data_IF_076877974337
#
_entry.id   IF_076877974337
#
_cell.length_a   1.000
_cell.length_b   1.000
_cell.length_c   1.000
_cell.angle_alpha   90.00
_cell.angle_beta   90.00
_cell.angle_gamma   90.00
#
_symmetry.space_group_name_H-M   'P 1'
#
loop_
_entity.id
_entity.type
_entity.pdbx_description
1 polymer ?
#
# COMPACT_ATOMS: atom_id res chain seq x y z
N UNK A 1 2.54 -23.64 -26.24
CA UNK A 1 2.47 -24.24 -24.33
C UNK A 1 1.97 -22.56 -23.82
N UNK A 2 0.74 -22.27 -23.14
CA UNK A 2 -0.42 -21.49 -23.20
C UNK A 2 0.69 -19.99 -22.81
N UNK A 3 0.15 -19.12 -23.65
CA UNK A 3 0.09 -17.42 -23.82
C UNK A 3 -0.93 -17.19 -22.54
N UNK A 4 0.02 -16.94 -21.62
CA UNK A 4 -0.77 -16.10 -20.03
C UNK A 4 -1.32 -14.89 -20.83
N UNK A 5 -2.83 -14.75 -21.50
CA UNK A 5 -3.64 -13.74 -21.21
C UNK A 5 -2.99 -12.88 -19.99
N UNK A 6 -2.69 -11.53 -20.00
CA UNK A 6 -2.73 -10.54 -18.94
C UNK A 6 -3.98 -10.93 -17.89
N UNK A 7 -3.86 -11.53 -16.97
CA UNK A 7 -5.15 -11.57 -16.07
C UNK A 7 -5.47 -9.75 -15.99
N UNK A 8 -6.51 -9.61 -16.37
CA UNK A 8 -7.07 -7.95 -15.92
C UNK A 8 -7.81 -8.01 -15.09
N UNK A 9 -6.78 -7.35 -13.92
CA UNK A 9 -7.35 -7.07 -12.76
C UNK A 9 -8.23 -6.07 -12.76
N UNK A 10 -9.64 -6.65 -12.24
CA UNK A 10 -11.03 -6.09 -11.99
C UNK A 10 -10.77 -4.48 -11.25
N UNK A 11 -10.05 -4.44 -10.26
CA UNK A 11 -9.79 -3.96 -9.32
C UNK A 11 -8.86 -2.62 -9.65
N UNK A 12 -8.04 -3.23 -10.87
CA UNK A 12 -7.21 -1.91 -11.25
C UNK A 12 -7.63 -1.09 -12.11
N UNK A 13 -8.31 -1.75 -12.98
CA UNK A 13 -9.80 -0.66 -13.64
C UNK A 13 -10.74 0.06 -12.87
N UNK A 14 -10.78 -0.57 -11.90
CA UNK A 14 -11.69 0.10 -10.99
C UNK A 14 -11.08 1.08 -10.21
N UNK A 15 -9.45 1.29 -10.10
CA UNK A 15 -8.72 1.95 -9.11
C UNK A 15 -8.19 3.39 -10.16
N UNK A 16 -8.51 2.82 -11.01
CA UNK A 16 -7.90 3.78 -12.14
C UNK A 16 -9.42 4.24 -12.57
N UNK A 17 -10.35 4.14 -12.38
CA UNK A 17 -11.54 4.68 -12.86
C UNK A 17 -11.78 6.29 -12.71
N UNK A 18 -12.09 7.41 -13.59
CA UNK A 18 -12.30 8.39 -13.43
C UNK A 18 -10.87 9.49 -12.65
N UNK A 19 -9.80 8.55 -12.77
CA UNK A 19 -8.32 9.75 -12.92
C UNK A 19 -8.27 10.35 -14.38
N UNK A 20 -7.22 10.80 -14.43
CA UNK A 20 -6.25 11.23 -15.10
C UNK A 20 -5.26 10.68 -15.90
N UNK A 21 -4.80 10.98 -16.94
CA UNK A 21 -3.73 9.92 -16.86
C UNK A 21 -2.35 10.13 -16.74
N UNK A 22 -1.78 11.42 -15.96
CA UNK A 22 -1.51 11.54 -15.00
C UNK A 22 -1.23 11.15 -13.71
N UNK A 23 -2.10 11.18 -13.34
CA UNK A 23 -3.02 10.20 -12.21
C UNK A 23 -2.75 8.95 -12.06
N UNK A 24 -3.39 8.05 -13.03
CA UNK A 24 -3.23 7.02 -13.74
C UNK A 24 -1.35 6.37 -13.56
N UNK A 25 -0.60 7.10 -13.83
CA UNK A 25 0.89 7.17 -14.25
C UNK A 25 1.27 6.96 -12.57
N UNK A 26 0.64 8.16 -11.61
CA UNK A 26 1.42 8.21 -10.41
C UNK A 26 0.49 6.97 -9.48
N UNK A 27 -0.56 6.87 -9.69
CA UNK A 27 -1.42 5.40 -9.05
C UNK A 27 -0.51 3.83 -9.19
N UNK A 28 0.32 3.63 -10.63
CA UNK A 28 0.74 2.69 -10.90
C UNK A 28 2.31 2.70 -10.56
N UNK A 29 3.04 3.89 -10.40
CA UNK A 29 4.14 4.09 -9.74
C UNK A 29 4.14 3.55 -8.16
N UNK A 30 3.03 4.41 -7.19
CA UNK A 30 2.99 4.14 -6.19
C UNK A 30 2.63 2.57 -5.63
N UNK A 31 1.99 1.87 -6.70
CA UNK A 31 1.53 0.19 -6.75
C UNK A 31 2.65 -0.26 -6.62
N UNK A 32 3.84 -0.13 -7.05
CA UNK A 32 5.21 -0.82 -7.17
C UNK A 32 5.56 -1.08 -5.58
N UNK A 33 5.11 -0.06 -4.79
CA UNK A 33 5.25 0.29 -3.24
C UNK A 33 4.82 -0.48 -2.50
N UNK A 34 4.04 -0.97 -3.04
CA UNK A 34 2.88 -2.26 -1.66
C UNK A 34 3.05 -3.75 -2.25
N UNK A 35 2.47 -4.42 -0.97
CA UNK A 35 1.99 -5.77 -0.82
C UNK A 35 0.46 -6.03 -0.68
N UNK A 36 -0.43 -6.76 -1.73
CA UNK A 36 -1.16 -7.18 -1.30
C UNK A 36 -1.62 -7.92 -0.08
N UNK A 37 -0.57 -8.32 0.42
CA UNK A 37 -0.93 -8.90 2.05
C UNK A 37 -2.06 -10.53 1.51
N UNK A 38 -3.28 -10.34 2.21
CA UNK A 38 -3.92 -11.36 2.02
C UNK A 38 -5.45 -10.96 0.71
N UNK A 39 -5.20 -10.01 -0.11
CA UNK A 39 -5.99 -9.35 -0.89
C UNK A 39 -5.37 -10.20 -2.17
N UNK A 40 -6.87 -10.65 -2.78
CA UNK A 40 -6.22 -11.08 -4.45
C UNK A 40 -5.35 -9.76 -5.32
N UNK A 41 -5.29 -8.70 -5.27
CA UNK A 41 -4.23 -7.90 -5.79
C UNK A 41 -3.87 -6.80 -5.40
N UNK A 42 -2.78 -5.55 -4.78
CA UNK A 42 -2.83 -4.37 -4.40
C UNK A 42 -3.80 -3.79 -4.66
N UNK A 43 -4.38 -3.33 -6.12
CA UNK A 43 -5.53 -2.78 -6.19
C UNK A 43 -6.71 -2.96 -5.17
N UNK A 44 -7.15 -3.97 -5.54
CA UNK A 44 -8.22 -4.53 -4.56
C UNK A 44 -7.85 -3.94 -2.90
N UNK A 45 -6.96 -4.06 -2.25
CA UNK A 45 -6.33 -4.04 -0.97
C UNK A 45 -5.88 -2.24 -0.66
N UNK A 46 -5.74 -1.62 -1.86
CA UNK A 46 -5.95 0.09 -1.68
C UNK A 46 -7.37 0.46 -1.59
N UNK A 47 -8.26 0.52 -2.73
CA UNK A 47 -9.37 0.14 -3.08
C UNK A 47 -10.46 -0.10 -1.44
N UNK A 48 -10.01 -1.21 -0.57
CA UNK A 48 -10.87 -1.58 0.53
C UNK A 48 -10.39 -0.80 1.33
N UNK A 49 -9.01 -0.40 1.73
CA UNK A 49 -8.39 0.19 2.88
C UNK A 49 -8.83 1.97 2.84
N UNK A 50 -8.36 2.23 1.33
CA UNK A 50 -9.39 3.61 1.14
C UNK A 50 -11.07 3.64 1.26
N UNK A 51 -11.57 2.91 0.80
CA UNK A 51 -12.90 3.25 1.54
C UNK A 51 -13.39 2.86 2.93
N UNK A 52 -12.56 2.12 3.60
CA UNK A 52 -12.83 1.83 4.85
C UNK A 52 -12.45 3.14 5.69
N UNK A 53 -11.75 3.95 5.68
CA UNK A 53 -11.05 5.16 6.05
C UNK A 53 -11.61 6.26 4.97
N UNK A 54 -12.62 6.07 4.54
CA UNK A 54 -13.49 7.32 3.78
C UNK A 54 -12.47 8.48 3.37
N UNK A 55 -11.37 7.68 1.98
CA UNK A 55 -10.17 9.05 1.46
C UNK A 55 -10.05 8.18 0.16
N UNK A 56 -10.15 9.06 -0.37
CA UNK A 56 -9.50 8.88 -2.27
C UNK A 56 -8.42 7.78 -2.31
N UNK A 57 -8.42 7.01 -2.83
CA UNK A 57 -7.54 6.45 -3.33
C UNK A 57 -5.90 6.84 -3.55
N UNK A 58 -6.12 8.10 -4.28
CA UNK A 58 -4.89 8.76 -5.05
C UNK A 58 -4.34 9.00 -3.84
N UNK A 59 -4.88 9.71 -2.95
CA UNK A 59 -4.95 10.68 -1.69
C UNK A 59 -4.49 10.33 -0.79
N UNK A 60 -4.70 8.56 -0.56
CA UNK A 60 -4.38 7.58 0.34
C UNK A 60 -2.62 6.94 0.17
N UNK A 61 -2.31 6.84 -1.28
CA UNK A 61 -1.67 6.82 -1.94
C UNK A 61 -0.30 7.69 -1.83
N UNK A 62 -0.74 8.38 -1.87
CA UNK A 62 0.24 10.00 -2.09
C UNK A 62 0.46 9.84 -0.09
N UNK A 63 -0.55 9.92 0.90
CA UNK A 63 0.36 10.21 1.96
C UNK A 63 0.98 8.79 2.47
N UNK A 64 1.00 7.66 1.80
CA UNK A 64 1.45 6.55 2.23
C UNK A 64 3.12 6.46 1.70
N UNK A 65 3.03 7.12 0.89
CA UNK A 65 4.31 7.43 -0.49
C UNK A 65 5.19 8.57 0.74
N UNK A 66 4.50 9.79 1.10
CA UNK A 66 5.06 10.83 1.73
C UNK A 66 5.64 10.72 2.98
N UNK A 67 5.28 9.09 3.54
CA UNK A 67 5.42 8.80 5.40
C UNK A 67 6.99 8.43 5.16
N UNK A 68 7.20 9.48 5.94
CA UNK A 68 8.93 9.97 6.20
C UNK A 68 9.26 9.05 7.84
N UNK A 69 9.59 7.54 7.18
CA UNK A 69 10.33 6.97 8.25
C UNK A 69 11.43 7.30 9.38
N UNK A 70 12.30 8.34 8.85
CA UNK A 70 13.21 8.96 9.52
C UNK A 70 12.56 9.74 10.76
N UNK A 71 13.05 9.10 11.79
CA UNK A 71 12.07 9.78 13.37
C UNK A 71 10.72 8.95 13.22
N UNK A 72 10.50 8.06 12.73
CA UNK A 72 9.88 7.16 13.15
C UNK A 72 10.31 6.15 14.34
N UNK A 73 8.93 5.75 15.51
CA UNK A 73 9.24 4.94 15.89
C UNK A 73 9.10 3.47 15.45
N UNK A 74 9.69 2.34 15.17
CA UNK A 74 9.74 1.20 14.23
C UNK A 74 8.89 0.06 15.47
N UNK A 75 8.13 -0.84 15.04
CA UNK A 75 7.70 -1.91 15.98
C UNK A 75 7.61 -3.39 15.60
N UNK A 76 8.60 -4.17 15.79
CA UNK A 76 9.80 -4.47 16.29
C UNK A 76 10.62 -3.41 15.90
N UNK A 77 11.51 -3.05 17.09
CA UNK A 77 12.66 -2.18 16.86
C UNK A 77 13.92 -3.25 16.14
N UNK A 78 13.75 -4.37 15.77
CA UNK A 78 14.34 -4.93 15.35
C UNK A 78 13.81 -6.49 14.56
N UNK A 79 14.30 -6.80 13.52
CA UNK A 79 13.09 -7.60 12.36
C UNK A 79 11.94 -7.66 12.42
N UNK A 80 11.05 -8.79 11.98
CA UNK A 80 9.67 -8.22 12.05
C UNK A 80 8.86 -9.42 12.91
N UNK A 81 7.26 -9.01 13.49
CA UNK A 81 6.38 -9.72 14.03
C UNK A 81 6.34 -11.24 13.38
N UNK A 82 5.76 -11.63 14.14
CA UNK A 82 5.40 -13.69 13.76
C UNK A 82 4.94 -13.42 11.95
N UNK A 83 3.80 -12.16 11.72
CA UNK A 83 3.23 -12.27 10.29
C UNK A 83 3.78 -11.84 9.96
N UNK A 84 5.82 -12.02 9.63
CA UNK A 84 6.22 -10.69 8.94
C UNK A 84 6.24 -9.57 8.46
N UNK A 85 5.62 -8.77 9.62
CA UNK A 85 4.91 -7.53 9.57
C UNK A 85 5.92 -6.48 10.12
N UNK A 86 6.14 -5.16 10.03
CA UNK A 86 6.65 -4.28 10.51
C UNK A 86 6.22 -2.91 10.86
N UNK A 87 5.37 -2.24 11.84
CA UNK A 87 4.71 -0.92 11.95
C UNK A 87 5.94 0.23 12.12
N UNK A 88 6.07 1.28 11.57
CA UNK A 88 6.60 3.03 11.67
C UNK A 88 5.32 3.27 12.19
N UNK A 89 5.74 4.18 13.03
CA UNK A 89 4.75 5.01 13.87
C UNK A 89 5.17 5.86 13.78
N UNK A 90 4.61 7.27 13.42
CA UNK A 90 5.30 9.48 13.56
C UNK A 90 3.82 10.14 13.95
N UNK A 91 3.72 10.74 15.16
CA UNK A 91 2.79 11.15 15.36
C UNK A 91 1.52 10.54 15.80
N UNK A 92 0.47 10.98 14.54
CA UNK A 92 -0.82 10.16 14.67
C UNK A 92 -0.73 9.00 13.48
N UNK A 93 0.40 9.00 12.38
CA UNK A 93 0.31 8.36 11.13
C UNK A 93 1.11 7.28 11.84
N UNK A 94 0.63 5.89 11.18
CA UNK A 94 1.65 4.74 11.07
C UNK A 94 1.66 4.03 9.45
N UNK A 95 2.63 3.11 9.13
CA UNK A 95 2.48 2.71 8.16
C UNK A 95 3.56 0.95 8.46
N UNK A 96 2.57 -0.08 8.31
CA UNK A 96 2.35 -1.07 8.22
C UNK A 96 3.37 -1.55 7.05
N UNK A 97 4.46 -2.23 7.16
CA UNK A 97 5.28 -3.74 6.18
C UNK A 97 5.60 -4.73 6.14
N UNK A 98 6.17 -5.32 5.12
CA UNK A 98 6.61 -6.74 4.90
C UNK A 98 7.46 -6.31 4.03
N UNK A 99 8.32 -7.50 4.51
CA UNK A 99 9.56 -7.67 2.95
C UNK A 99 8.87 -8.91 2.31
N UNK A 100 9.44 -8.03 0.67
CA UNK A 100 9.32 -8.89 -0.12
C UNK A 100 10.19 -10.27 -0.19
N UNK A 101 10.23 -10.99 -0.75
CA UNK A 101 11.07 -12.28 -1.59
C UNK A 101 12.51 -11.74 -1.63
N UNK A 102 12.91 -10.82 -2.04
CA UNK A 102 14.31 -9.68 -2.06
C UNK A 102 14.68 -9.07 -0.38
N UNK A 103 13.59 -8.73 0.14
CA UNK A 103 14.15 -8.52 1.53
C UNK A 103 13.44 -7.30 1.46
N UNK A 104 13.17 -6.45 0.54
CA UNK A 104 13.05 -5.13 0.28
C UNK A 104 11.54 -4.93 1.20
N UNK A 105 10.98 -3.60 1.74
CA UNK A 105 10.02 -3.16 2.88
C UNK A 105 8.83 -3.18 1.24
N UNK A 106 7.97 -3.57 1.71
CA UNK A 106 6.55 -3.09 0.87
C UNK A 106 5.61 -2.66 1.73
N UNK A 107 4.84 -1.85 1.11
CA UNK A 107 3.63 -1.17 2.25
C UNK A 107 2.59 -2.37 2.17
N UNK A 108 1.81 -2.45 3.18
CA UNK A 108 0.78 -3.40 3.28
C UNK A 108 -0.53 -2.31 3.80
N UNK A 109 -0.22 -1.41 4.55
CA UNK A 109 -1.23 -0.23 4.85
C UNK A 109 -0.76 0.87 5.69
N UNK A 110 -1.49 1.66 5.19
CA UNK A 110 -1.10 3.02 5.89
C UNK A 110 -2.15 3.62 6.82
N UNK A 111 -2.30 4.09 7.45
CA UNK A 111 -3.20 4.80 8.47
C UNK A 111 -2.74 6.09 9.33
N UNK A 112 -3.85 6.80 9.80
CA UNK A 112 -4.19 7.75 11.31
C UNK A 112 -4.79 7.22 12.36
N UNK A 113 -4.31 7.05 13.21
CA UNK A 113 -4.97 6.98 14.85
C UNK A 113 -5.62 8.37 14.93
N UNK A 114 -6.84 7.94 15.25
CA UNK A 114 -7.85 9.21 16.01
C UNK A 114 -7.11 9.41 17.25
N UNK A 115 -6.83 10.78 17.87
CA UNK A 115 -6.99 10.98 19.04
C UNK A 115 -7.86 10.66 20.41
#
# INVERSE_FOLDING_TARGET
MSEEEPVSDPFLNQLLEGYTLSEVAEIEKYLTEWDAATYSSVAQSILDHAARKEIDPLKYLRKAHNFNKKGAIRVPKTGYRGDSSAVYRKGNEYLIVRPDKYGSEKIVTYGVNDD
#
